data_IF_671880475967
#
_entry.id   IF_671880475967
#
_cell.length_a   1.000
_cell.length_b   1.000
_cell.length_c   1.000
_cell.angle_alpha   90.00
_cell.angle_beta   90.00
_cell.angle_gamma   90.00
#
_symmetry.space_group_name_H-M   'P 1'
#
loop_
_entity.id
_entity.type
_entity.pdbx_description
1 polymer ?
#
# COMPACT_ATOMS: atom_id res chain seq x y z
N UNK A 1 23.54 -17.24 0.04
CA UNK A 1 22.19 -17.37 1.02
C UNK A 1 21.63 -16.74 1.01
N UNK A 2 20.13 -16.82 0.76
CA UNK A 2 19.39 -15.66 0.69
C UNK A 2 18.19 -15.62 1.71
N UNK A 3 18.76 -15.10 2.92
CA UNK A 3 18.56 -15.01 4.03
C UNK A 3 18.53 -13.19 4.18
N UNK A 4 17.30 -12.49 5.06
CA UNK A 4 17.72 -11.19 4.86
C UNK A 4 17.34 -11.00 6.41
N UNK A 5 18.07 -10.36 7.11
CA UNK A 5 18.15 -10.01 8.21
C UNK A 5 17.95 -8.51 9.25
N UNK A 6 17.39 -7.29 8.97
CA UNK A 6 17.81 -6.04 9.54
C UNK A 6 17.44 -6.25 11.04
N UNK A 7 17.91 -4.77 11.00
CA UNK A 7 18.29 -4.18 12.37
C UNK A 7 16.78 -3.86 13.53
N UNK A 8 15.39 -4.10 13.09
CA UNK A 8 14.52 -3.56 13.22
C UNK A 8 13.74 -5.32 13.71
N UNK A 9 14.09 -5.99 13.19
CA UNK A 9 13.93 -7.71 13.40
C UNK A 9 13.54 -8.56 12.05
N UNK A 10 13.05 -7.51 11.23
CA UNK A 10 12.77 -7.92 10.27
C UNK A 10 13.50 -9.07 9.43
N UNK A 11 13.37 -10.27 9.47
CA UNK A 11 13.97 -10.98 8.81
C UNK A 11 12.90 -12.32 8.00
N UNK A 12 13.66 -12.46 6.60
CA UNK A 12 13.14 -13.54 5.84
C UNK A 12 13.88 -14.21 4.92
N UNK A 13 13.41 -15.29 4.36
CA UNK A 13 13.93 -16.14 3.33
C UNK A 13 13.48 -16.37 2.02
N UNK A 14 14.77 -15.86 1.04
CA UNK A 14 13.81 -16.29 -0.35
C UNK A 14 13.52 -17.48 -0.57
N UNK A 15 12.74 -17.60 -1.77
CA UNK A 15 12.43 -18.83 -1.74
C UNK A 15 13.32 -20.02 -2.59
N UNK A 16 14.18 -19.50 -2.88
CA UNK A 16 15.34 -20.23 -3.58
C UNK A 16 16.32 -20.06 -2.77
N UNK A 17 16.36 -20.45 -1.59
CA UNK A 17 17.49 -19.93 -1.00
C UNK A 17 18.86 -20.76 -0.95
N UNK A 18 19.83 -20.16 -1.42
CA UNK A 18 21.10 -20.94 -2.24
C UNK A 18 22.41 -20.10 -1.95
N UNK A 19 23.38 -20.40 -2.12
CA UNK A 19 24.75 -20.07 -2.56
C UNK A 19 24.61 -19.40 -4.23
N UNK A 20 25.27 -18.21 -4.23
CA UNK A 20 26.17 -18.31 -5.84
C UNK A 20 24.58 -17.08 -6.35
N UNK A 21 23.81 -17.61 -6.12
CA UNK A 21 22.20 -16.41 -6.76
C UNK A 21 22.63 -15.31 -6.99
N UNK A 22 22.53 -14.74 -8.00
CA UNK A 22 22.89 -13.02 -7.51
C UNK A 22 21.10 -12.58 -7.09
N UNK A 23 21.08 -12.24 -6.40
CA UNK A 23 19.94 -11.22 -5.94
C UNK A 23 19.76 -9.52 -5.76
N UNK A 24 18.65 -8.80 -6.03
CA UNK A 24 18.77 -7.63 -5.83
C UNK A 24 16.94 -7.51 -4.41
N UNK A 25 17.15 -6.76 -3.24
CA UNK A 25 16.23 -6.20 -2.63
C UNK A 25 15.36 -4.67 -3.33
N UNK A 26 14.31 -4.69 -3.50
CA UNK A 26 13.38 -3.19 -4.11
C UNK A 26 12.81 -3.21 -3.52
N UNK A 27 12.28 -2.14 -3.53
CA UNK A 27 11.06 -1.27 -3.45
C UNK A 27 10.26 -1.25 -5.26
N UNK A 28 9.63 -1.68 -5.25
CA UNK A 28 8.60 -2.13 -6.59
C UNK A 28 7.85 -0.29 -6.65
N UNK A 29 7.39 -0.05 -7.78
CA UNK A 29 6.67 1.11 -7.93
C UNK A 29 5.04 1.14 -6.99
N UNK A 30 4.67 0.06 -6.91
CA UNK A 30 3.80 -0.22 -6.02
C UNK A 30 3.60 0.02 -4.39
N UNK A 31 4.84 0.39 -4.01
CA UNK A 31 5.01 0.72 -2.85
C UNK A 31 5.61 -1.46 -1.78
N UNK A 32 5.50 -2.05 -2.69
CA UNK A 32 5.76 -3.30 -2.21
C UNK A 32 7.18 -3.83 -2.14
N UNK A 33 7.57 -4.19 -1.30
CA UNK A 33 9.30 -4.52 -1.35
C UNK A 33 9.46 -6.62 -1.70
N UNK A 34 10.13 -6.25 -2.63
CA UNK A 34 10.27 -7.51 -3.60
C UNK A 34 12.06 -7.87 -3.61
N UNK A 35 12.19 -9.19 -3.41
CA UNK A 35 13.36 -10.04 -3.64
C UNK A 35 13.12 -10.74 -5.01
N UNK A 36 14.32 -9.91 -5.62
CA UNK A 36 14.40 -10.61 -7.46
C UNK A 36 15.61 -11.37 -6.85
N UNK A 37 15.60 -12.49 -7.96
CA UNK A 37 17.09 -13.87 -7.80
C UNK A 37 16.73 -13.85 -9.25
N UNK A 38 18.18 -13.66 -10.19
CA UNK A 38 18.12 -14.12 -11.03
C UNK A 38 19.04 -15.61 -11.37
N UNK A 39 17.73 -15.79 -12.44
CA UNK A 39 17.85 -16.96 -12.67
C UNK A 39 18.67 -17.56 -14.31
N UNK A 40 19.78 -18.00 -13.51
CA UNK A 40 20.42 -18.65 -14.26
C UNK A 40 20.58 -19.04 -15.74
N UNK A 41 19.36 -19.98 -16.06
CA UNK A 41 18.87 -20.53 -16.83
C UNK A 41 18.41 -19.71 -18.09
N UNK A 42 17.50 -18.72 -17.55
CA UNK A 42 17.06 -17.65 -18.81
C UNK A 42 17.19 -16.37 -18.68
N UNK A 43 17.99 -16.20 -17.91
CA UNK A 43 18.87 -14.95 -17.66
C UNK A 43 17.20 -13.75 -16.84
N UNK A 44 16.59 -13.88 -16.55
CA UNK A 44 15.11 -13.03 -16.17
C UNK A 44 15.38 -13.16 -14.28
N UNK A 45 14.73 -12.58 -13.93
CA UNK A 45 14.80 -12.03 -12.74
C UNK A 45 13.20 -12.58 -12.36
N UNK A 46 13.15 -13.43 -10.97
CA UNK A 46 12.15 -14.13 -10.22
C UNK A 46 11.88 -13.46 -9.11
N UNK A 47 10.52 -13.44 -9.10
CA UNK A 47 10.06 -12.60 -7.05
C UNK A 47 10.30 -13.99 -6.30
N UNK A 48 11.50 -14.17 -5.59
CA UNK A 48 11.43 -14.93 -4.72
C UNK A 48 11.23 -14.89 -3.04
N UNK A 49 10.50 -13.20 -2.98
CA UNK A 49 9.84 -12.68 -1.84
C UNK A 49 9.06 -11.64 -2.06
N UNK A 50 7.96 -11.63 -1.18
CA UNK A 50 7.80 -10.38 -0.90
C UNK A 50 7.10 -9.88 0.21
N UNK A 51 7.46 -8.83 0.79
CA UNK A 51 6.80 -8.52 1.93
C UNK A 51 5.20 -8.22 2.13
N UNK A 52 4.49 -8.14 0.81
CA UNK A 52 3.04 -8.06 1.38
C UNK A 52 2.54 -9.11 0.02
N UNK A 53 1.94 -10.24 -0.05
CA UNK A 53 1.51 -10.92 -0.66
C UNK A 53 0.11 -10.52 -1.33
N UNK A 54 -0.93 -10.02 -0.52
CA UNK A 54 -1.69 -8.86 -1.59
C UNK A 54 -1.76 -7.63 -1.52
N UNK A 55 -1.79 -6.90 -2.79
CA UNK A 55 -1.78 -5.81 -3.05
C UNK A 55 -2.28 -4.80 -2.29
N UNK A 56 -3.72 -4.91 -1.80
CA UNK A 56 -4.46 -3.75 -1.16
C UNK A 56 -3.93 -3.78 0.61
N UNK A 57 -2.75 -4.77 0.91
CA UNK A 57 -2.37 -4.55 2.19
C UNK A 57 -1.28 -3.62 2.31
N UNK A 58 -0.56 -3.03 0.88
CA UNK A 58 0.50 -2.08 0.80
C UNK A 58 -0.18 -0.74 0.88
N UNK A 59 0.68 -0.04 1.71
CA UNK A 59 0.20 0.97 2.38
C UNK A 59 0.30 2.28 1.47
N UNK A 60 -0.60 3.37 1.19
CA UNK A 60 -0.85 3.65 0.22
C UNK A 60 -0.98 2.76 -1.30
N UNK A 61 -1.58 2.00 -1.70
CA UNK A 61 -1.91 1.16 -2.62
C UNK A 61 -3.44 2.30 -3.25
N UNK A 62 -4.02 2.64 -2.39
CA UNK A 62 -4.97 4.32 -2.91
C UNK A 62 -4.72 5.23 -2.64
N UNK A 63 -5.50 6.31 -3.19
CA UNK A 63 -5.16 7.64 -2.69
C UNK A 63 -5.77 8.05 -1.55
N UNK A 64 -6.10 9.21 -1.10
CA UNK A 64 -7.12 9.34 0.49
C UNK A 64 -8.34 9.04 0.23
N UNK A 65 -8.97 8.81 1.03
CA UNK A 65 -10.27 8.36 1.40
C UNK A 65 -10.73 7.10 -0.14
N UNK A 66 -9.85 6.45 -0.59
CA UNK A 66 -10.27 5.80 -1.45
C UNK A 66 -9.90 4.55 -0.69
N UNK A 67 -11.40 3.33 -1.05
CA UNK A 67 -10.91 1.96 -0.71
C UNK A 67 -10.03 0.71 -1.85
N UNK A 68 -9.33 0.28 -1.37
CA UNK A 68 -8.85 -0.99 -2.35
C UNK A 68 -9.80 -1.92 -2.47
N UNK A 69 -10.54 -2.71 -3.20
CA UNK A 69 -10.91 -3.66 -3.29
C UNK A 69 -10.41 -4.87 -4.45
N UNK A 70 -11.17 -6.33 -4.07
CA UNK A 70 -10.62 -7.12 -5.09
C UNK A 70 -11.90 -7.69 -6.29
N UNK A 71 -11.73 -7.33 -7.05
CA UNK A 71 -12.43 -7.29 -8.19
C UNK A 71 -11.82 -7.39 -9.50
N UNK A 72 -11.42 -8.42 -10.22
CA UNK A 72 -10.96 -9.53 -9.58
C UNK A 72 -9.33 -9.16 -9.48
N UNK A 73 -8.60 -8.29 -9.57
CA UNK A 73 -6.92 -7.70 -9.87
C UNK A 73 -7.77 -6.56 -8.55
N UNK A 74 -6.82 -6.18 -8.01
CA UNK A 74 -7.04 -5.21 -6.87
C UNK A 74 -7.14 -3.69 -7.36
N UNK A 75 -8.22 -2.92 -7.20
CA UNK A 75 -8.80 -1.61 -7.82
C UNK A 75 -9.48 -0.71 -6.61
N UNK A 76 -9.25 0.63 -7.27
CA UNK A 76 -9.66 1.38 -5.68
C UNK A 76 -10.91 2.05 -6.19
N UNK A 77 -11.90 2.12 -5.27
CA UNK A 77 -12.74 2.53 -5.18
C UNK A 77 -13.50 3.64 -4.37
N UNK A 78 -14.33 4.33 -4.21
CA UNK A 78 -14.44 5.25 -3.11
C UNK A 78 -15.92 4.92 -2.52
N UNK A 79 -15.73 5.50 -1.33
CA UNK A 79 -16.93 5.19 -0.09
C UNK A 79 -18.24 5.85 -0.93
N UNK A 80 -19.63 5.79 -0.07
CA UNK A 80 -20.56 6.26 -0.10
C UNK A 80 -20.16 7.38 0.20
N UNK A 81 -20.67 8.13 -0.53
CA UNK A 81 -20.84 9.79 -0.70
C UNK A 81 -19.72 10.55 -1.14
N UNK A 82 -18.81 9.86 -1.78
CA UNK A 82 -17.46 10.12 -1.95
C UNK A 82 -17.09 10.30 -3.45
N UNK A 83 -16.98 10.98 -4.07
CA UNK A 83 -16.21 10.81 -5.97
C UNK A 83 -14.67 10.73 -6.03
N UNK A 84 -14.42 10.35 -7.10
CA UNK A 84 -12.86 10.10 -7.28
C UNK A 84 -12.56 11.85 -7.75
N UNK A 85 -10.94 12.01 -7.62
CA UNK A 85 -10.70 13.27 -7.90
C UNK A 85 -10.29 13.32 -9.07
N UNK A 86 -9.83 12.31 -9.62
CA UNK A 86 -9.37 11.39 -10.72
C UNK A 86 -9.71 10.13 -11.43
N UNK A 87 -10.37 9.77 -12.38
CA UNK A 87 -11.04 8.55 -12.54
C UNK A 87 -9.58 7.73 -13.31
N UNK A 88 -9.03 8.68 -13.73
CA UNK A 88 -7.58 8.20 -14.69
C UNK A 88 -6.27 7.80 -13.43
N UNK A 89 -6.60 8.18 -12.08
CA UNK A 89 -5.82 8.33 -11.21
C UNK A 89 -6.40 8.05 -9.86
N UNK A 90 -6.11 6.83 -9.15
CA UNK A 90 -6.26 6.55 -8.02
C UNK A 90 -5.50 7.21 -6.86
N UNK A 91 -4.52 7.62 -6.81
CA UNK A 91 -3.25 8.13 -6.28
C UNK A 91 -4.07 9.39 -5.91
N UNK A 92 -4.91 10.65 -6.97
CA UNK A 92 -5.29 11.52 -6.33
C UNK A 92 -6.43 11.08 -4.99
N UNK A 93 -6.76 9.77 -4.83
CA UNK A 93 -7.99 9.64 -4.30
C UNK A 93 -9.13 10.04 -4.19
N UNK A 94 -10.16 10.41 -3.00
CA UNK A 94 -11.66 10.93 -3.34
C UNK A 94 -11.98 12.06 -2.44
N UNK A 95 -12.94 12.57 -2.85
CA UNK A 95 -13.00 13.97 -2.76
C UNK A 95 -15.15 14.08 -2.00
N UNK A 96 -15.14 14.34 -0.98
CA UNK A 96 -16.91 14.09 -0.43
C UNK A 96 -17.54 15.28 -1.07
N UNK A 97 -18.87 14.31 -1.52
CA UNK A 97 -20.00 14.82 -2.49
C UNK A 97 -20.78 16.28 -1.27
N UNK A 98 -20.37 15.64 0.11
CA UNK A 98 -21.28 16.28 1.26
C UNK A 98 -20.39 17.11 1.85
N UNK A 99 -21.12 18.65 2.86
CA UNK A 99 -19.90 19.52 3.58
C UNK A 99 -20.14 18.70 4.76
N UNK A 100 -18.62 18.32 4.75
CA UNK A 100 -18.13 18.07 6.02
C UNK A 100 -17.82 18.57 6.92
N UNK A 101 -18.40 20.30 7.07
CA UNK A 101 -18.62 20.82 8.60
C UNK A 101 -19.79 20.10 9.13
N UNK A 102 -19.49 19.75 10.04
CA UNK A 102 -19.84 19.20 11.24
C UNK A 102 -20.47 20.46 11.75
N UNK A 103 -21.99 21.04 11.11
CA UNK A 103 -22.50 21.68 12.59
C UNK A 103 -22.81 21.83 13.68
N UNK A 104 -21.21 21.05 14.30
CA UNK A 104 -21.80 21.48 15.96
C UNK A 104 -22.62 22.93 15.54
N UNK A 105 -23.66 22.52 16.23
CA UNK A 105 -24.51 23.96 17.03
C UNK A 105 -23.44 24.57 17.71
N UNK A 106 -22.90 25.81 17.62
CA UNK A 106 -22.35 26.63 18.07
C UNK A 106 -23.19 27.42 19.07
N UNK A 107 -24.81 27.20 18.86
CA UNK A 107 -25.67 27.77 19.85
C UNK A 107 -26.22 26.87 20.91
N UNK A 108 -25.34 25.93 21.43
CA UNK A 108 -25.78 25.15 23.00
C UNK A 108 -24.61 24.78 23.31
N UNK A 109 -23.75 25.68 24.00
CA UNK A 109 -22.79 25.07 24.73
C UNK A 109 -22.98 26.70 25.99
N UNK A 110 -23.68 26.89 26.25
CA UNK A 110 -23.53 27.66 27.71
C UNK A 110 -22.09 27.36 28.82
N UNK A 111 -21.10 28.08 28.32
CA UNK A 111 -20.18 27.84 29.17
C UNK A 111 -19.29 27.26 29.55
N UNK A 112 -18.13 26.66 28.51
CA UNK A 112 -16.95 26.04 29.24
C UNK A 112 -15.43 27.18 28.65
N UNK A 113 -14.77 28.09 29.56
CA UNK A 113 -13.62 28.66 29.66
C UNK A 113 -12.09 27.29 29.65
N UNK A 114 -11.63 27.53 28.63
CA UNK A 114 -10.34 27.29 28.56
C UNK A 114 -10.20 25.47 28.23
N UNK A 115 -9.87 24.84 27.54
CA UNK A 115 -8.41 23.84 27.10
C UNK A 115 -7.39 24.95 26.08
#
# INVERSE_FOLDING_TARGET
MGRFLSSDLLHFNASDLGYGIKRRLTMDYDGNLRVYSLSDSTGLWDITWQALAQPCNVKGACGRNAICVYAPEPMCTCPPGFEANNQSNWNAGCKATFNQTLKFPTSEIPGDPSC
#
